data_IF_367180247951
#
_entry.id   IF_367180247951
#
_cell.length_a   1.000
_cell.length_b   1.000
_cell.length_c   1.000
_cell.angle_alpha   90.00
_cell.angle_beta   90.00
_cell.angle_gamma   90.00
#
_symmetry.space_group_name_H-M   'P 1'
#
loop_
_entity.id
_entity.type
_entity.pdbx_description
1 polymer ?
#
# COMPACT_ATOMS: atom_id res chain seq x y z
N UNK A 1 2.86 2.38 -4.99
CA UNK A 1 3.97 2.06 -4.71
C UNK A 1 3.60 0.28 -5.00
N UNK A 2 4.37 -0.99 -5.26
CA UNK A 2 4.15 -2.69 -5.27
C UNK A 2 5.23 -2.94 -5.99
N UNK A 3 6.59 -3.29 -5.27
CA UNK A 3 7.54 -4.60 -5.46
C UNK A 3 7.25 -5.03 -4.32
N UNK A 4 6.83 -5.89 -3.89
CA UNK A 4 7.50 -7.00 -3.20
C UNK A 4 7.59 -8.46 -3.98
N UNK A 5 7.83 -8.69 -4.73
CA UNK A 5 8.28 -9.85 -4.99
C UNK A 5 8.92 -10.66 -4.66
N UNK A 6 8.62 -11.94 -3.92
CA UNK A 6 9.33 -13.02 -3.56
C UNK A 6 10.63 -13.48 -4.37
N UNK A 7 11.29 -13.12 -2.71
CA UNK A 7 12.90 -13.47 -2.83
C UNK A 7 13.69 -13.55 -1.63
N UNK A 8 15.06 -14.32 -1.74
CA UNK A 8 16.26 -14.23 -0.46
C UNK A 8 16.55 -13.50 -0.18
N UNK A 9 15.90 -13.38 1.61
CA UNK A 9 16.94 -12.32 1.76
C UNK A 9 18.14 -12.40 2.39
N UNK A 10 19.33 -11.46 2.27
CA UNK A 10 20.21 -11.53 2.64
C UNK A 10 20.52 -10.97 4.92
N UNK A 11 21.45 -12.01 5.24
CA UNK A 11 21.44 -11.21 6.62
C UNK A 11 22.15 -9.87 6.57
N UNK A 12 22.37 -9.51 7.72
CA UNK A 12 22.72 -7.80 7.90
C UNK A 12 24.48 -8.40 7.45
N UNK A 13 25.52 -9.05 7.97
CA UNK A 13 26.88 -9.48 7.44
C UNK A 13 26.41 -9.25 6.00
N UNK A 14 26.06 -9.87 5.36
CA UNK A 14 26.15 -10.44 3.88
C UNK A 14 25.71 -9.01 3.39
N UNK A 15 24.91 -8.46 3.72
CA UNK A 15 24.06 -7.45 3.02
C UNK A 15 25.35 -5.84 3.39
N UNK A 16 25.46 -5.66 4.71
CA UNK A 16 27.11 -5.00 4.72
C UNK A 16 27.93 -5.18 4.30
N UNK A 17 28.17 -6.14 3.76
CA UNK A 17 29.56 -6.56 3.02
C UNK A 17 29.28 -6.66 1.73
N UNK A 18 28.34 -6.41 0.55
CA UNK A 18 27.66 -5.40 -0.41
C UNK A 18 27.18 -3.94 -0.55
N UNK A 19 27.00 -3.48 0.23
CA UNK A 19 27.10 -2.03 0.62
C UNK A 19 27.31 -0.99 -0.05
N UNK A 20 28.91 -1.16 -0.40
CA UNK A 20 28.99 -0.23 -1.60
C UNK A 20 28.77 -0.82 -3.02
N UNK A 21 28.30 -2.19 -2.99
CA UNK A 21 28.02 -2.24 -4.32
C UNK A 21 26.71 -1.65 -4.52
N UNK A 22 25.76 -1.83 -3.62
CA UNK A 22 24.47 -1.37 -3.81
C UNK A 22 24.70 0.34 -3.88
N UNK A 23 25.12 0.61 -3.25
CA UNK A 23 25.61 2.60 -3.62
C UNK A 23 26.30 2.82 -4.62
N UNK A 24 26.86 2.28 -5.09
CA UNK A 24 27.50 2.60 -6.24
C UNK A 24 26.40 2.34 -7.38
N UNK A 25 25.79 1.43 -7.69
CA UNK A 25 24.84 0.90 -9.07
C UNK A 25 23.80 1.53 -8.96
N UNK A 26 23.30 1.98 -7.18
CA UNK A 26 22.14 3.14 -7.24
C UNK A 26 22.06 4.30 -7.82
N UNK A 27 24.14 4.78 -7.63
CA UNK A 27 23.74 6.35 -8.37
C UNK A 27 24.01 6.00 -9.78
N UNK A 28 24.46 4.98 -10.53
CA UNK A 28 24.33 4.65 -11.98
C UNK A 28 22.80 4.20 -12.23
N UNK A 29 22.07 3.90 -11.68
CA UNK A 29 21.17 4.19 -12.03
C UNK A 29 19.73 5.26 -11.88
N UNK A 30 20.47 5.72 -10.85
CA UNK A 30 19.86 7.81 -10.54
C UNK A 30 20.50 8.63 -11.72
N UNK A 31 21.75 8.25 -12.25
CA UNK A 31 22.42 9.39 -13.00
C UNK A 31 21.79 8.95 -14.50
N UNK A 32 21.27 7.59 -14.61
CA UNK A 32 21.11 7.06 -16.22
C UNK A 32 19.23 7.61 -16.04
N UNK A 33 18.65 7.20 -14.98
CA UNK A 33 16.78 7.69 -14.89
C UNK A 33 17.52 9.56 -14.93
N UNK A 34 17.41 10.30 -14.34
CA UNK A 34 18.29 11.59 -14.73
C UNK A 34 18.55 11.88 -16.20
N UNK A 35 19.18 11.38 -16.41
CA UNK A 35 19.61 11.64 -18.10
C UNK A 35 18.38 11.51 -18.99
N UNK A 36 18.05 10.49 -18.69
CA UNK A 36 16.73 9.67 -19.64
C UNK A 36 15.85 10.52 -19.50
N UNK A 37 15.53 11.04 -18.64
CA UNK A 37 14.02 12.16 -18.00
C UNK A 37 13.63 13.13 -17.80
N UNK A 38 15.25 14.20 -17.63
CA UNK A 38 15.66 15.63 -17.08
C UNK A 38 14.79 16.52 -18.43
N UNK A 39 14.33 16.31 -19.66
CA UNK A 39 14.35 16.97 -20.38
C UNK A 39 12.75 16.64 -21.15
N UNK A 40 11.82 15.64 -19.72
CA UNK A 40 10.66 15.75 -20.52
C UNK A 40 9.58 16.67 -20.41
N UNK A 41 8.31 16.93 -21.08
CA UNK A 41 7.39 17.69 -20.89
C UNK A 41 6.35 17.25 -21.33
N UNK A 42 5.24 17.94 -21.08
CA UNK A 42 3.89 17.66 -21.29
C UNK A 42 3.33 16.42 -20.13
N UNK A 43 4.13 16.51 -18.78
CA UNK A 43 3.14 15.64 -18.20
C UNK A 43 2.33 16.87 -17.33
N UNK A 44 1.31 15.94 -17.24
CA UNK A 44 0.10 16.42 -16.64
C UNK A 44 0.11 16.07 -15.03
N UNK A 45 -0.50 17.03 -14.02
CA UNK A 45 -0.79 16.97 -12.58
C UNK A 45 -1.41 15.85 -12.27
N UNK A 46 -0.52 14.90 -11.68
CA UNK A 46 -1.12 13.38 -11.18
C UNK A 46 -0.99 13.25 -9.99
N UNK A 47 -1.52 13.22 -8.92
CA UNK A 47 -1.40 12.60 -7.70
C UNK A 47 -2.51 11.67 -6.75
N UNK A 48 -2.21 11.26 -5.58
CA UNK A 48 -3.28 10.27 -5.05
C UNK A 48 -2.64 9.96 -3.55
N UNK A 49 -3.61 9.44 -3.28
CA UNK A 49 -3.04 9.13 -1.03
C UNK A 49 -3.22 7.98 -1.29
N UNK A 50 -2.20 7.72 -0.43
CA UNK A 50 -1.84 6.73 0.59
C UNK A 50 -2.14 6.08 2.10
N UNK A 51 -3.00 5.19 2.25
CA UNK A 51 -3.68 5.03 3.95
C UNK A 51 -3.83 3.94 4.07
N UNK A 52 -3.24 3.85 5.46
CA UNK A 52 -2.73 2.68 6.32
C UNK A 52 -3.85 2.39 7.24
N UNK A 53 -4.44 0.78 7.11
CA UNK A 53 -4.88 0.48 8.23
C UNK A 53 -4.80 -0.31 8.66
N UNK A 54 -5.26 -0.57 10.53
CA UNK A 54 -4.87 -1.41 11.06
C UNK A 54 -6.51 -2.47 11.19
N UNK A 55 -6.10 -3.39 11.32
CA UNK A 55 -7.47 -4.61 11.90
C UNK A 55 -7.54 -4.38 13.27
N UNK A 56 -8.88 -4.40 13.44
CA UNK A 56 -8.71 -4.05 15.16
C UNK A 56 -10.19 -5.12 15.29
N UNK A 57 -9.81 -6.31 16.62
CA UNK A 57 -10.45 -7.81 16.86
C UNK A 57 -11.28 -7.12 17.87
N UNK A 58 -12.42 -6.69 18.10
CA UNK A 58 -12.65 -6.83 19.21
C UNK A 58 -13.24 -7.78 19.78
N UNK A 59 -13.33 -7.92 21.22
CA UNK A 59 -14.15 -8.88 21.94
C UNK A 59 -14.90 -8.18 23.13
N UNK A 60 -16.27 -8.19 23.05
CA UNK A 60 -17.45 -7.58 23.17
C UNK A 60 -17.76 -8.37 25.19
N UNK A 61 -17.52 -9.56 25.10
CA UNK A 61 -17.79 -10.26 26.56
C UNK A 61 -16.42 -9.96 27.09
N UNK A 62 -15.35 -9.86 26.81
CA UNK A 62 -14.16 -9.68 27.14
C UNK A 62 -13.87 -8.19 28.05
N UNK A 63 -14.39 -7.18 26.66
CA UNK A 63 -14.33 -5.83 26.72
C UNK A 63 -12.81 -5.36 26.47
N UNK A 64 -12.39 -6.22 25.23
CA UNK A 64 -11.07 -5.84 24.99
C UNK A 64 -11.14 -5.93 23.08
N UNK A 65 -10.01 -4.88 23.14
CA UNK A 65 -10.10 -4.63 21.95
C UNK A 65 -8.26 -5.18 21.25
N UNK A 66 -8.08 -5.91 20.36
CA UNK A 66 -6.53 -6.53 19.77
C UNK A 66 -6.51 -6.78 18.24
N UNK A 67 -5.00 -6.48 17.61
CA UNK A 67 -4.96 -6.55 16.52
C UNK A 67 -5.18 -7.96 16.18
N UNK A 68 -5.48 -7.67 14.70
CA UNK A 68 -5.72 -8.96 14.64
C UNK A 68 -4.87 -9.38 13.17
N UNK A 69 -3.88 -10.22 13.15
CA UNK A 69 -2.91 -10.96 12.34
C UNK A 69 -3.42 -11.19 11.18
N UNK A 70 -4.35 -10.96 10.56
CA UNK A 70 -4.76 -11.62 9.10
C UNK A 70 -4.53 -10.92 8.17
N UNK A 71 -3.52 -9.49 8.36
CA UNK A 71 -3.31 -8.87 7.01
C UNK A 71 -2.87 -9.68 5.72
N UNK A 72 -2.49 -10.98 5.79
CA UNK A 72 -1.63 -11.56 4.48
C UNK A 72 -2.85 -12.25 3.88
N UNK A 73 -3.63 -13.13 4.66
CA UNK A 73 -5.37 -13.63 4.45
C UNK A 73 -6.02 -12.59 3.68
N UNK A 74 -6.37 -11.39 4.22
CA UNK A 74 -7.22 -10.34 3.95
C UNK A 74 -6.60 -10.14 2.31
N UNK A 75 -4.74 -9.36 2.28
CA UNK A 75 -4.78 -9.12 0.94
C UNK A 75 -4.26 -10.16 -0.16
N UNK A 76 -4.22 -11.21 -0.05
CA UNK A 76 -4.55 -12.08 -0.76
C UNK A 76 -6.01 -11.96 -1.59
N UNK A 77 -6.78 -12.00 -0.95
CA UNK A 77 -7.93 -11.85 -1.55
C UNK A 77 -8.26 -10.41 -2.20
N UNK A 78 -7.50 -9.46 -1.74
CA UNK A 78 -7.67 -8.36 -2.22
C UNK A 78 -7.41 -7.72 -3.39
N UNK A 79 -5.97 -8.25 -3.68
CA UNK A 79 -5.38 -8.20 -5.03
C UNK A 79 -5.66 -9.09 -5.78
N UNK A 80 -6.11 -10.09 -6.03
CA UNK A 80 -6.88 -10.81 -7.22
C UNK A 80 -7.59 -10.00 -8.06
N UNK A 81 -8.32 -8.79 -7.47
CA UNK A 81 -9.06 -8.29 -9.17
C UNK A 81 -7.92 -7.34 -9.34
N UNK A 82 -6.86 -6.89 -9.62
CA UNK A 82 -5.50 -6.25 -9.44
C UNK A 82 -4.73 -6.51 -10.63
N UNK A 83 -4.88 -8.17 -10.21
CA UNK A 83 -4.05 -9.54 -10.74
C UNK A 83 -4.65 -10.02 -11.87
N UNK A 84 -6.11 -10.02 -11.96
CA UNK A 84 -6.88 -10.15 -13.29
C UNK A 84 -7.62 -9.28 -14.09
N UNK A 85 -7.28 -7.76 -13.47
CA UNK A 85 -7.66 -6.24 -14.48
C UNK A 85 -6.45 -5.04 -13.67
N UNK A 86 -5.59 -5.29 -13.88
CA UNK A 86 -4.51 -4.19 -13.59
C UNK A 86 -4.89 -2.74 -13.83
N UNK A 87 -5.67 -2.91 -14.91
CA UNK A 87 -6.13 -1.28 -15.58
C UNK A 87 -7.54 -0.98 -15.06
N UNK A 88 -7.98 -1.87 -14.42
CA UNK A 88 -9.92 -1.66 -14.49
C UNK A 88 -10.16 -1.26 -12.78
N UNK A 89 -9.07 -1.71 -12.08
CA UNK A 89 -9.72 -1.68 -10.16
C UNK A 89 -9.49 -0.14 -9.95
N UNK A 90 -10.55 0.14 -8.91
CA UNK A 90 -10.67 1.47 -8.76
C UNK A 90 -9.68 1.56 -7.07
N UNK A 91 -9.28 -0.04 -6.55
CA UNK A 91 -8.06 0.43 -5.49
C UNK A 91 -6.85 -0.38 -5.32
N UNK A 92 -5.94 -0.16 -4.66
CA UNK A 92 -4.88 -1.18 -5.13
C UNK A 92 -4.36 -1.38 -3.39
N UNK A 93 -4.10 -2.48 -3.16
CA UNK A 93 -3.47 -2.82 -1.72
C UNK A 93 -2.16 -3.48 -1.88
N UNK A 94 -1.42 -2.76 -0.89
CA UNK A 94 -0.17 -3.15 -0.42
C UNK A 94 -0.05 -3.79 1.33
N UNK A 95 0.93 -5.09 1.31
CA UNK A 95 1.40 -5.56 2.89
C UNK A 95 2.24 -4.33 3.43
N UNK A 96 1.99 -4.04 4.73
CA UNK A 96 2.61 -2.79 5.55
C UNK A 96 3.23 -3.90 6.93
N UNK A 97 4.67 -3.22 7.06
CA UNK A 97 4.95 -3.82 8.41
C UNK A 97 4.61 -4.68 9.14
N UNK A 98 3.49 -4.38 9.66
CA UNK A 98 2.88 -5.01 10.70
C UNK A 98 1.82 -6.32 10.33
N UNK A 99 2.06 -7.43 10.28
CA UNK A 99 0.68 -8.27 9.95
C UNK A 99 -0.74 -8.27 10.67
N UNK A 100 -0.64 -7.24 11.27
CA UNK A 100 -2.02 -6.61 11.07
C UNK A 100 -2.64 -5.36 10.17
N UNK A 101 -1.45 -4.75 9.61
CA UNK A 101 -1.92 -3.92 8.67
C UNK A 101 -1.98 -4.08 7.10
N UNK A 102 -2.84 -2.87 6.30
CA UNK A 102 -3.15 -3.38 4.86
C UNK A 102 -2.96 -1.80 5.04
N UNK A 103 -1.99 -1.25 3.75
CA UNK A 103 -2.54 -0.35 2.83
C UNK A 103 -3.19 -0.34 1.44
N UNK A 104 -4.16 0.82 1.41
CA UNK A 104 -4.58 0.98 0.56
C UNK A 104 -4.66 2.35 -0.47
N UNK A 105 -4.77 2.14 -1.89
CA UNK A 105 -3.83 3.78 -2.44
C UNK A 105 -5.27 3.55 -3.64
N UNK A 106 -5.70 4.78 -4.60
CA UNK A 106 -6.52 4.42 -5.38
C UNK A 106 -5.67 4.02 -6.95
N UNK A 107 -6.96 3.16 -7.40
CA UNK A 107 -6.73 2.10 -8.14
C UNK A 107 -6.19 2.82 -9.99
N UNK A 108 -6.11 4.33 -9.73
CA UNK A 108 -5.21 5.34 -10.80
C UNK A 108 -5.00 6.69 -10.25
N UNK A 109 -4.18 7.43 -10.12
CA UNK A 109 -3.47 8.62 -9.86
C UNK A 109 -5.06 9.89 -10.28
N UNK A 110 -5.30 10.42 -9.66
CA UNK A 110 -6.15 11.31 -9.95
C UNK A 110 -5.52 12.63 -10.85
N UNK A 111 -6.34 13.14 -11.39
CA UNK A 111 -6.04 14.18 -12.21
C UNK A 111 -5.81 15.23 -11.74
N UNK A 112 -5.26 16.58 -12.46
CA UNK A 112 -5.02 17.71 -11.91
C UNK A 112 -6.39 19.09 -12.22
N UNK A 113 -7.87 18.51 -12.32
CA UNK A 113 -8.84 19.28 -12.29
C UNK A 113 -9.13 19.22 -10.44
N UNK A 114 -9.40 20.89 -10.49
CA UNK A 114 -10.17 20.84 -8.70
C UNK A 114 -11.09 19.72 -8.79
N UNK A 115 -12.09 19.37 -9.61
CA UNK A 115 -13.19 18.38 -9.21
C UNK A 115 -12.89 17.49 -9.26
N UNK A 116 -11.16 16.64 -8.96
CA UNK A 116 -11.11 15.31 -8.51
C UNK A 116 -10.71 15.51 -7.23
N UNK A 117 -10.88 16.68 -6.47
CA UNK A 117 -10.51 16.62 -5.08
C UNK A 117 -11.98 15.94 -4.49
N UNK A 118 -13.23 15.90 -5.19
CA UNK A 118 -14.40 16.00 -4.63
C UNK A 118 -14.40 13.74 -4.85
N UNK A 119 -13.83 13.45 -5.21
CA UNK A 119 -13.52 12.06 -5.41
C UNK A 119 -12.89 11.40 -4.44
N UNK A 120 -11.78 12.11 -3.70
CA UNK A 120 -11.11 11.26 -2.42
C UNK A 120 -11.51 10.76 -1.31
N UNK A 121 -12.64 11.58 -1.22
CA UNK A 121 -13.12 10.85 0.15
C UNK A 121 -14.20 9.40 0.17
N UNK A 122 -14.48 10.01 -1.40
CA UNK A 122 -15.28 8.62 -2.14
C UNK A 122 -14.68 7.50 -2.22
N UNK A 123 -13.24 7.70 -3.20
CA UNK A 123 -12.27 6.50 -3.28
C UNK A 123 -11.83 5.70 -1.62
N UNK A 124 -11.69 7.18 -0.87
CA UNK A 124 -11.41 6.01 0.76
C UNK A 124 -12.13 5.28 1.69
N UNK A 125 -13.12 5.71 1.24
CA UNK A 125 -14.53 5.47 1.68
C UNK A 125 -14.96 3.91 0.87
N UNK A 126 -14.91 3.80 -0.26
CA UNK A 126 -15.24 2.60 -1.00
C UNK A 126 -13.86 1.46 -0.67
N UNK A 127 -12.22 1.65 -0.47
CA UNK A 127 -11.40 1.36 0.24
C UNK A 127 -11.96 0.73 1.32
N UNK A 128 -12.22 1.50 1.93
CA UNK A 128 -12.77 0.76 3.46
C UNK A 128 -13.57 -0.31 3.54
N UNK A 129 -14.64 -0.24 2.86
CA UNK A 129 -16.27 -1.00 2.44
C UNK A 129 -15.70 -2.08 1.74
N UNK A 130 -14.39 -2.14 1.05
CA UNK A 130 -13.52 -3.03 0.20
C UNK A 130 -13.02 -4.31 1.29
N UNK A 131 -12.09 -3.32 1.73
CA UNK A 131 -11.54 -4.53 2.85
C UNK A 131 -12.67 -4.78 3.94
N UNK A 132 -13.68 -3.98 4.42
CA UNK A 132 -14.39 -4.03 6.12
C UNK A 132 -15.11 -5.98 5.46
N UNK A 133 -15.19 -6.21 4.30
CA UNK A 133 -16.43 -7.14 3.24
C UNK A 133 -15.61 -8.19 3.75
N UNK A 134 -14.47 -8.54 3.78
CA UNK A 134 -13.42 -9.59 3.42
C UNK A 134 -12.88 -9.86 5.50
N UNK A 135 -13.01 -9.34 6.53
CA UNK A 135 -13.12 -8.98 8.39
C UNK A 135 -14.49 -9.69 8.58
N UNK A 136 -13.78 -10.61 9.70
CA UNK A 136 -14.70 -11.26 10.52
C UNK A 136 -15.68 -10.61 11.42
N UNK A 137 -17.23 -10.40 11.65
CA UNK A 137 -18.06 -10.04 12.10
C UNK A 137 -17.29 -9.10 13.17
N UNK A 138 -16.69 -9.12 14.36
CA UNK A 138 -15.99 -8.80 14.90
C UNK A 138 -14.46 -8.10 15.34
N UNK A 139 -14.58 -7.98 13.51
CA UNK A 139 -13.49 -7.44 12.93
C UNK A 139 -13.59 -6.16 12.32
N UNK A 140 -12.55 -4.78 12.45
CA UNK A 140 -12.83 -3.61 11.80
C UNK A 140 -11.76 -3.22 11.78
N UNK A 141 -11.92 -2.67 10.24
CA UNK A 141 -10.07 -1.65 9.75
C UNK A 141 -10.39 -0.74 10.13
N UNK A 142 -9.54 0.06 11.11
CA UNK A 142 -9.48 1.34 11.50
C UNK A 142 -7.80 2.07 11.06
N UNK A 143 -8.57 3.47 10.71
CA UNK A 143 -6.99 4.26 10.17
C UNK A 143 -6.23 4.80 11.45
N UNK A 144 -6.09 3.90 12.40
CA UNK A 144 -5.25 4.69 13.51
C UNK A 144 -3.57 4.92 13.73
N UNK A 145 -3.39 6.33 14.10
CA UNK A 145 -1.54 6.30 13.81
C UNK A 145 -0.77 5.35 14.68
N UNK A 146 -1.32 4.93 15.60
CA UNK A 146 -0.70 3.72 16.79
C UNK A 146 -2.46 2.82 17.19
N UNK A 147 -1.70 2.07 17.57
CA UNK A 147 -2.74 1.40 18.68
C UNK A 147 -2.08 0.76 20.13
N UNK A 148 -3.14 1.61 21.19
CA UNK A 148 -2.66 2.10 22.43
C UNK A 148 -2.87 0.41 23.28
#
# INVERSE_FOLDING_TARGET
MGLLTEGSPLSWEETKALSEHVRHHGVIQFINLYRRLRDRQGDVLKWGDEVEYMIVKFDDKKKTAKLSLRALEVLNVLQEKELSDPEGVKSLWRPEYGAYMIEGTPGKPYGGLLAHFNIVEANMRYRREEAQRLLQPNEVVMSLTSFP
#
